data_IF_328204294818
#
_entry.id   IF_328204294818
#
_cell.length_a   1.000
_cell.length_b   1.000
_cell.length_c   1.000
_cell.angle_alpha   90.00
_cell.angle_beta   90.00
_cell.angle_gamma   90.00
#
_symmetry.space_group_name_H-M   'P 1'
#
loop_
_entity.id
_entity.type
_entity.pdbx_description
1 polymer ?
#
# COMPACT_ATOMS: atom_id res chain seq x y z
N UNK A 1 30.12 -5.51 -22.35
CA UNK A 1 29.29 -4.83 -21.43
C UNK A 1 27.78 -5.24 -21.59
N UNK A 2 27.94 -5.73 -20.26
CA UNK A 2 26.11 -6.06 -19.94
C UNK A 2 25.66 -5.25 -19.90
N UNK A 3 24.15 -4.30 -20.51
CA UNK A 3 23.53 -3.41 -19.67
C UNK A 3 22.59 -3.98 -19.25
N UNK A 4 21.93 -3.66 -17.68
CA UNK A 4 20.86 -4.17 -17.38
C UNK A 4 19.61 -3.85 -17.96
N UNK A 5 19.09 -4.48 -18.57
CA UNK A 5 17.88 -3.95 -19.08
C UNK A 5 16.47 -4.12 -18.20
N UNK A 6 15.70 -2.81 -18.65
CA UNK A 6 14.44 -2.57 -17.72
C UNK A 6 13.92 -3.89 -16.87
N UNK A 7 13.93 -5.15 -17.97
CA UNK A 7 13.40 -6.34 -17.84
C UNK A 7 13.86 -6.92 -16.36
N UNK A 8 15.41 -6.55 -16.49
CA UNK A 8 16.10 -7.57 -15.73
C UNK A 8 16.27 -7.02 -13.91
N UNK A 9 15.44 -5.13 -14.15
CA UNK A 9 15.66 -4.50 -13.09
C UNK A 9 14.26 -5.15 -11.60
N UNK A 10 14.25 -4.63 -10.82
CA UNK A 10 13.17 -4.68 -9.71
C UNK A 10 13.09 -3.25 -9.18
N UNK A 11 11.67 -3.32 -8.77
CA UNK A 11 11.27 -2.02 -8.37
C UNK A 11 10.45 -2.13 -7.23
N UNK A 12 10.74 -1.15 -5.93
CA UNK A 12 9.99 -1.03 -4.82
C UNK A 12 9.06 0.02 -4.72
N UNK A 13 7.86 -0.17 -4.70
CA UNK A 13 6.99 1.04 -4.57
C UNK A 13 6.02 1.48 -3.60
N UNK A 14 6.42 2.72 -2.88
CA UNK A 14 5.61 3.16 -1.80
C UNK A 14 4.28 4.06 -1.88
N UNK A 15 3.20 4.39 -1.64
CA UNK A 15 1.87 4.71 -1.78
C UNK A 15 1.21 5.30 -0.28
N UNK A 16 1.62 6.69 -0.82
CA UNK A 16 0.80 6.98 0.64
C UNK A 16 -0.45 7.39 0.40
N UNK A 17 -1.54 6.89 1.51
CA UNK A 17 -2.65 6.72 1.41
C UNK A 17 -3.67 7.54 2.62
N UNK A 18 -4.87 7.78 2.69
CA UNK A 18 -5.92 8.12 3.68
C UNK A 18 -7.01 7.84 3.13
N UNK A 19 -8.55 8.02 4.42
CA UNK A 19 -9.83 7.57 3.97
C UNK A 19 -10.03 6.03 4.99
N UNK A 20 -9.14 5.09 4.78
CA UNK A 20 -8.83 3.83 5.32
C UNK A 20 -8.10 3.60 5.97
N UNK A 21 -8.15 2.74 6.99
CA UNK A 21 -7.29 2.00 8.08
C UNK A 21 -6.21 1.36 7.58
N UNK A 22 -5.06 0.79 8.05
CA UNK A 22 -4.17 -0.22 7.41
C UNK A 22 -4.85 -1.35 7.71
N UNK A 23 -5.79 -1.53 8.69
CA UNK A 23 -6.38 -2.92 8.73
C UNK A 23 -7.34 -3.31 7.73
N UNK A 24 -8.20 -2.26 6.70
CA UNK A 24 -8.96 -2.18 6.35
C UNK A 24 -8.38 -2.39 4.96
N UNK A 25 -7.01 -1.91 4.60
CA UNK A 25 -6.85 -1.76 3.51
C UNK A 25 -5.71 -3.09 3.14
N UNK A 26 -5.24 -3.98 4.32
CA UNK A 26 -4.95 -5.01 3.89
C UNK A 26 -5.73 -6.55 3.94
N UNK A 27 -6.97 -5.82 4.06
CA UNK A 27 -8.03 -7.15 4.19
C UNK A 27 -8.27 -6.60 2.62
N UNK A 28 -9.18 -5.49 2.13
CA UNK A 28 -8.93 -5.41 0.68
C UNK A 28 -7.93 -5.75 -0.26
N UNK A 29 -6.39 -5.74 0.29
CA UNK A 29 -5.37 -6.70 -0.67
C UNK A 29 -5.66 -7.90 -0.29
N UNK A 30 -6.10 -8.84 0.87
CA UNK A 30 -6.39 -9.91 0.88
C UNK A 30 -7.16 -10.39 0.24
N UNK A 31 -8.45 -10.36 0.27
CA UNK A 31 -9.23 -10.36 -0.43
C UNK A 31 -8.90 -10.61 -2.02
N UNK A 32 -8.26 -9.72 -2.64
CA UNK A 32 -7.89 -9.55 -4.16
C UNK A 32 -6.87 -10.74 -4.00
N UNK A 33 -5.78 -11.23 -3.32
CA UNK A 33 -5.26 -12.01 -3.60
C UNK A 33 -5.46 -13.41 -3.25
N UNK A 34 -6.62 -13.79 -2.58
CA UNK A 34 -7.13 -14.96 -2.11
C UNK A 34 -6.70 -15.48 -0.79
N UNK A 35 -5.06 -14.26 0.43
CA UNK A 35 -4.69 -14.98 1.07
C UNK A 35 -5.60 -13.73 2.94
N UNK A 36 -4.82 -14.52 3.32
CA UNK A 36 -5.10 -13.59 4.96
C UNK A 36 -4.45 -12.79 5.68
N UNK A 37 -4.57 -11.68 5.64
CA UNK A 37 -3.75 -9.99 6.24
C UNK A 37 -3.46 -11.15 7.48
N UNK A 38 -2.18 -10.52 8.12
CA UNK A 38 -1.54 -10.66 9.26
C UNK A 38 -1.05 -9.38 9.74
N UNK A 39 -1.83 -9.21 10.92
CA UNK A 39 -1.17 -8.04 11.60
C UNK A 39 0.60 -8.10 12.54
N UNK A 40 1.13 -7.66 11.84
CA UNK A 40 2.66 -7.55 12.96
C UNK A 40 2.77 -7.39 14.47
N UNK A 41 3.68 -7.35 14.80
CA UNK A 41 4.22 -7.34 16.55
C UNK A 41 4.79 -6.10 16.10
N UNK A 42 5.18 -5.06 15.59
CA UNK A 42 5.81 -3.91 15.52
C UNK A 42 4.96 -2.71 16.33
N UNK A 43 5.89 -1.35 16.77
CA UNK A 43 5.37 -0.41 17.82
C UNK A 43 4.42 0.19 16.15
N UNK A 44 4.52 -0.02 14.66
CA UNK A 44 3.88 0.69 13.89
C UNK A 44 2.66 0.15 13.71
N UNK A 45 2.10 -0.49 14.18
CA UNK A 45 0.72 -1.76 14.09
C UNK A 45 0.96 -1.99 12.49
N UNK A 46 1.75 -2.69 11.81
CA UNK A 46 2.08 -2.54 10.63
C UNK A 46 1.25 -3.96 10.12
N UNK A 47 0.28 -4.03 8.82
CA UNK A 47 -0.16 -5.41 8.30
C UNK A 47 0.65 -5.91 7.25
N UNK A 48 0.47 -7.18 7.36
CA UNK A 48 0.82 -7.77 6.03
C UNK A 48 0.23 -8.54 5.31
N UNK A 49 0.62 -8.69 4.03
CA UNK A 49 -0.44 -9.59 3.44
C UNK A 49 0.44 -10.24 2.20
N UNK A 50 0.55 -11.56 1.95
CA UNK A 50 1.07 -12.03 0.77
C UNK A 50 0.38 -12.35 -0.74
N UNK A 51 1.05 -12.04 -1.26
CA UNK A 51 0.15 -12.38 -3.18
C UNK A 51 0.49 -13.39 -2.94
N UNK A 52 -0.55 -13.56 -4.36
CA UNK A 52 -0.52 -15.29 -4.88
C UNK A 52 0.94 -15.80 -5.41
N UNK A 53 1.83 -15.55 -5.45
CA UNK A 53 3.31 -16.02 -5.52
C UNK A 53 3.97 -15.72 -4.32
N UNK A 54 2.87 -15.97 -2.78
CA UNK A 54 4.11 -15.48 -1.82
C UNK A 54 4.85 -14.41 -1.68
N UNK A 55 5.15 -13.45 -1.90
CA UNK A 55 5.46 -11.85 -1.70
C UNK A 55 4.76 -11.16 -0.75
N UNK A 56 5.72 -10.52 -0.18
CA UNK A 56 4.70 -9.71 1.63
C UNK A 56 4.76 -8.77 0.97
N UNK A 57 3.19 -8.15 0.75
CA UNK A 57 2.93 -6.63 0.81
C UNK A 57 2.90 -6.04 2.02
N UNK A 58 2.77 -4.95 2.45
CA UNK A 58 2.95 -4.06 3.98
C UNK A 58 2.13 -2.79 4.06
N UNK A 59 1.74 -3.00 5.09
CA UNK A 59 0.58 -1.33 5.21
C UNK A 59 1.29 -1.17 6.63
N UNK A 60 1.65 0.44 6.25
CA UNK A 60 2.64 1.19 7.72
C UNK A 60 1.92 2.27 8.13
N UNK A 61 2.47 3.00 8.84
CA UNK A 61 1.80 4.16 9.18
C UNK A 61 3.12 4.98 8.76
N UNK A 62 2.76 6.28 8.17
CA UNK A 62 3.75 7.52 8.06
C UNK A 62 3.27 8.55 8.78
N UNK A 63 3.71 9.67 9.69
CA UNK A 63 2.56 10.42 10.10
C UNK A 63 3.05 11.50 9.33
N UNK A 64 3.64 12.09 8.59
CA UNK A 64 3.72 12.94 7.36
C UNK A 64 2.09 12.97 6.70
N UNK A 65 1.47 12.07 6.69
CA UNK A 65 0.02 12.23 5.93
C UNK A 65 -1.13 12.26 7.33
N UNK A 66 -1.77 13.67 6.57
CA UNK A 66 -2.25 14.01 7.13
C UNK A 66 -4.08 13.31 7.09
N UNK A 67 -4.33 12.75 7.86
CA UNK A 67 -5.58 11.55 8.11
C UNK A 67 -6.67 11.79 7.58
N UNK A 68 -7.71 11.35 6.92
CA UNK A 68 -8.76 11.70 6.86
C UNK A 68 -9.80 10.46 6.87
N UNK A 69 -10.92 10.71 7.81
CA UNK A 69 -12.15 9.55 7.38
C UNK A 69 -13.26 9.69 6.88
N UNK A 70 -13.80 8.51 6.39
CA UNK A 70 -15.23 9.02 6.08
C UNK A 70 -16.39 8.84 6.79
N UNK A 71 -17.14 10.66 6.98
CA UNK A 71 -18.72 10.24 8.06
C UNK A 71 -19.30 10.67 7.38
N UNK A 72 -21.02 10.04 7.10
CA UNK A 72 -21.74 9.39 5.85
C UNK A 72 -20.76 9.33 4.58
N UNK A 73 -21.45 10.95 3.75
CA UNK A 73 -20.92 11.03 2.63
C UNK A 73 -19.93 11.57 2.26
N UNK A 74 -19.17 12.12 3.18
CA UNK A 74 -17.90 13.47 2.80
C UNK A 74 -16.62 12.52 3.91
N UNK A 75 -15.58 12.66 3.40
CA UNK A 75 -14.29 12.86 4.24
C UNK A 75 -14.31 14.38 4.97
N UNK A 76 -13.56 13.49 6.27
CA UNK A 76 -13.70 14.79 6.90
C UNK A 76 -12.03 14.70 7.73
N UNK A 77 -11.18 15.60 8.42
CA UNK A 77 -9.97 15.59 8.81
C UNK A 77 -9.94 14.63 10.12
N UNK A 78 -9.03 13.64 10.19
CA UNK A 78 -9.02 13.23 11.79
C UNK A 78 -7.44 12.97 12.12
N UNK A 79 -7.44 13.19 13.28
CA UNK A 79 -6.32 12.95 14.00
C UNK A 79 -6.18 11.36 14.24
N UNK A 80 -7.12 10.75 14.20
CA UNK A 80 -6.62 9.05 14.29
C UNK A 80 -5.64 8.83 13.49
N UNK A 81 -4.58 8.04 14.35
CA UNK A 81 -3.20 7.48 13.01
C UNK A 81 -3.44 6.29 12.49
N UNK A 82 -4.52 5.79 12.72
CA UNK A 82 -4.96 4.38 11.98
C UNK A 82 -5.37 4.60 10.21
N UNK A 83 -5.92 6.03 9.85
CA UNK A 83 -5.88 6.68 8.89
C UNK A 83 -4.99 7.19 7.90
N UNK A 84 -3.46 6.58 8.44
CA UNK A 84 -2.51 6.91 7.96
C UNK A 84 -1.61 6.03 7.67
N UNK A 85 -1.43 5.45 6.22
CA UNK A 85 -1.95 4.22 5.68
C UNK A 85 -0.36 4.53 4.30
N UNK A 86 0.73 3.69 4.91
CA UNK A 86 1.94 3.81 3.64
C UNK A 86 1.82 1.68 3.02
N UNK A 87 1.38 1.73 1.62
CA UNK A 87 1.42 0.53 1.24
C UNK A 87 2.61 0.66 0.94
N UNK A 88 3.26 -0.32 0.92
CA UNK A 88 4.62 -0.79 0.55
C UNK A 88 4.62 -1.84 -0.12
N UNK A 89 4.93 -2.22 -1.37
CA UNK A 89 5.13 -3.46 -2.31
C UNK A 89 6.30 -3.90 -1.91
N UNK A 90 6.40 -5.31 -2.37
CA UNK A 90 7.49 -6.30 -2.54
C UNK A 90 8.77 -5.85 -3.60
N UNK A 91 9.69 -6.39 -3.82
CA UNK A 91 10.20 -5.76 -4.96
C UNK A 91 9.42 -7.13 -5.86
N UNK A 92 9.35 -6.02 -6.91
CA UNK A 92 8.53 -6.57 -8.08
C UNK A 92 9.51 -6.24 -9.51
N UNK A 93 9.04 -7.37 -9.84
CA UNK A 93 10.11 -7.85 -11.79
C UNK A 93 9.13 -6.54 -12.64
N UNK A 94 9.90 -6.48 -13.70
CA UNK A 94 9.06 -5.92 -14.52
C UNK A 94 7.80 -6.24 -14.87
N UNK A 95 7.50 -7.51 -15.09
CA UNK A 95 6.17 -8.20 -15.69
C UNK A 95 5.22 -8.30 -14.18
N UNK A 96 5.66 -7.66 -12.89
CA UNK A 96 4.86 -7.96 -11.91
C UNK A 96 4.30 -6.85 -11.79
N UNK A 97 5.04 -5.43 -12.48
CA UNK A 97 4.85 -4.02 -12.03
C UNK A 97 3.22 -3.58 -12.14
N UNK A 98 2.41 -4.68 -13.03
CA UNK A 98 0.80 -3.96 -13.61
C UNK A 98 0.45 -4.36 -12.07
N UNK A 99 1.01 -5.18 -10.94
CA UNK A 99 -0.41 -5.28 -9.93
C UNK A 99 -0.36 -4.15 -8.84
N UNK A 100 0.81 -3.02 -9.30
CA UNK A 100 0.73 -1.60 -8.29
C UNK A 100 -0.56 -1.37 -8.51
N UNK A 101 -0.44 -0.85 -9.68
CA UNK A 101 -2.22 -0.33 -10.17
C UNK A 101 -3.52 -0.92 -9.73
N UNK A 102 -3.56 -2.39 -9.72
CA UNK A 102 -4.64 -3.71 -9.27
C UNK A 102 -4.60 -2.79 -7.86
N UNK A 103 -3.32 -3.35 -7.29
CA UNK A 103 -3.99 -2.81 -5.55
C UNK A 103 -4.31 -1.72 -5.54
N UNK A 104 -3.85 -0.99 -6.22
CA UNK A 104 -3.64 0.66 -5.21
C UNK A 104 -5.90 0.78 -5.75
N UNK A 105 -6.06 0.25 -6.94
CA UNK A 105 -7.52 0.41 -7.13
C UNK A 105 -8.41 -0.07 -6.00
N UNK A 106 -7.62 -1.36 -5.72
CA UNK A 106 -8.48 -2.35 -4.77
C UNK A 106 -9.14 -1.37 -3.29
N UNK A 107 -7.79 -0.40 -3.11
CA UNK A 107 -7.83 -0.22 -1.66
C UNK A 107 -8.17 1.04 -1.68
N UNK A 108 -8.44 1.50 -2.81
CA UNK A 108 -9.56 2.91 -3.23
C UNK A 108 -10.56 2.64 -3.35
N UNK A 109 -11.28 1.37 -3.93
CA UNK A 109 -12.66 0.87 -3.90
C UNK A 109 -13.24 0.64 -2.42
N UNK A 110 -11.93 -0.06 -1.58
CA UNK A 110 -12.59 -0.03 -0.16
C UNK A 110 -12.71 1.17 0.76
N UNK A 111 -12.17 2.49 -0.05
CA UNK A 111 -12.73 3.25 0.59
C UNK A 111 -11.21 4.37 0.65
N UNK A 112 -10.21 4.03 0.30
CA UNK A 112 -8.41 4.86 0.28
C UNK A 112 -8.80 5.97 -0.65
N UNK A 113 -8.05 6.96 -0.29
CA UNK A 113 -7.94 8.28 -1.01
C UNK A 113 -6.50 8.52 -1.00
N UNK A 114 -6.30 10.01 -1.95
CA UNK A 114 -5.00 10.58 -1.90
C UNK A 114 -5.36 11.80 -1.18
N UNK A 115 -4.57 12.94 -0.73
CA UNK A 115 -4.82 14.06 -0.34
C UNK A 115 -3.18 14.75 -0.68
N UNK A 116 -2.98 16.44 -0.79
CA UNK A 116 -2.25 16.87 -0.76
C UNK A 116 -1.11 16.50 -0.54
N UNK A 117 -1.11 15.77 1.15
CA UNK A 117 0.02 15.21 2.07
C UNK A 117 0.42 14.39 1.36
N UNK A 118 -0.07 12.78 0.55
CA UNK A 118 -0.28 12.10 -0.12
C UNK A 118 1.47 11.99 -1.09
N UNK A 119 2.02 10.71 -1.31
CA UNK A 119 2.90 11.10 -2.44
C UNK A 119 3.05 9.27 -2.87
N UNK A 120 3.72 9.04 -3.65
CA UNK A 120 4.25 8.12 -4.64
C UNK A 120 5.55 8.03 -4.89
N UNK A 121 6.74 6.89 -4.01
CA UNK A 121 8.09 6.61 -4.05
C UNK A 121 8.61 5.47 -4.86
N UNK A 122 9.05 5.50 -5.94
CA UNK A 122 9.48 4.26 -6.53
C UNK A 122 10.78 4.19 -6.72
N UNK A 123 11.34 2.92 -6.03
CA UNK A 123 12.86 2.53 -5.55
C UNK A 123 13.03 1.68 -7.04
N UNK A 124 14.06 1.51 -7.50
CA UNK A 124 14.86 1.31 -8.96
C UNK A 124 16.23 -0.04 -8.54
N UNK A 125 15.94 -0.88 -8.14
CA UNK A 125 17.00 -1.81 -8.20
C UNK A 125 17.70 -2.55 -9.27
N UNK A 126 19.03 -3.11 -9.40
CA UNK A 126 19.43 -4.04 -10.38
C UNK A 126 19.07 -5.60 -10.09
#
# INVERSE_FOLDING_TARGET
>A
MNEVGLKDQCFGVEVELTGITREQAAQALADYFGTEPRRGDDYYDSWYVRDGEGKEWRLMSDSSIRGEHKVGARYTSTSDPRYRVEMVTPKLTYAELPKFPECVRRVRTAGGKVNSSCGIHVHVAA
#
